data_IF_430855864319
#
_entry.id   IF_430855864319
#
_cell.length_a   1.000
_cell.length_b   1.000
_cell.length_c   1.000
_cell.angle_alpha   90.00
_cell.angle_beta   90.00
_cell.angle_gamma   90.00
#
_symmetry.space_group_name_H-M   'P 1'
#
loop_
_entity.id
_entity.type
_entity.pdbx_description
1 polymer ?
#
# COMPACT_ATOMS: atom_id res chain seq x y z
N UNK A 1 1.97 13.66 15.61
CA UNK A 1 1.68 12.16 14.74
C UNK A 1 3.09 11.40 14.48
N UNK A 2 2.60 10.35 14.41
CA UNK A 2 3.67 9.37 14.30
C UNK A 2 3.53 8.67 12.29
N UNK A 3 4.42 9.05 11.97
CA UNK A 3 4.87 8.78 10.61
C UNK A 3 4.28 7.02 10.63
N UNK A 4 4.98 6.12 11.18
CA UNK A 4 5.03 4.66 11.33
C UNK A 4 3.20 4.63 11.80
N UNK A 5 2.32 5.05 11.97
CA UNK A 5 1.36 5.01 12.64
C UNK A 5 0.52 5.23 11.19
N UNK A 6 0.49 6.10 10.69
CA UNK A 6 0.24 6.18 9.61
C UNK A 6 0.62 5.39 8.74
N UNK A 7 1.93 4.87 7.79
CA UNK A 7 1.88 3.93 7.41
C UNK A 7 1.55 2.50 7.40
N UNK A 8 1.50 1.94 8.75
CA UNK A 8 0.34 1.21 9.32
C UNK A 8 -1.28 1.13 8.78
N UNK A 9 -1.61 2.66 9.00
CA UNK A 9 -3.07 2.27 8.53
C UNK A 9 -3.37 2.47 7.07
N UNK A 10 -2.65 3.12 6.42
CA UNK A 10 -2.32 2.67 4.81
C UNK A 10 -2.13 1.42 3.95
N UNK A 11 -1.49 0.40 5.41
CA UNK A 11 -0.87 -0.85 5.08
C UNK A 11 -2.42 -1.68 5.16
N UNK A 12 -2.66 -1.74 6.60
CA UNK A 12 -4.35 -2.03 6.71
C UNK A 12 -5.58 -1.78 5.34
N UNK A 13 -5.45 -0.48 5.11
CA UNK A 13 -6.26 -0.24 4.04
C UNK A 13 -5.89 -1.45 2.76
N UNK A 14 -4.50 -1.01 2.39
CA UNK A 14 -3.93 -1.96 1.45
C UNK A 14 -4.07 -3.78 1.49
N UNK A 15 -4.24 -4.09 2.84
CA UNK A 15 -4.66 -5.44 2.90
C UNK A 15 -6.61 -5.83 2.95
N UNK A 16 -7.25 -4.83 3.54
CA UNK A 16 -8.81 -4.61 3.47
C UNK A 16 -8.99 -4.96 1.72
N UNK A 17 -8.26 -3.67 1.17
CA UNK A 17 -8.73 -3.69 -0.66
C UNK A 17 -7.68 -4.96 -1.92
N UNK A 18 -7.11 -5.78 -1.02
CA UNK A 18 -6.55 -6.74 -2.10
C UNK A 18 -7.34 -7.17 -3.02
N UNK A 19 -8.41 -7.58 -2.64
CA UNK A 19 -9.35 -7.97 -3.97
C UNK A 19 -9.82 -7.19 -4.38
N UNK A 20 -9.64 -6.05 -4.79
CA UNK A 20 -10.73 -4.75 -5.16
C UNK A 20 -9.51 -4.19 -5.91
N UNK A 21 -10.61 -2.82 -6.58
CA UNK A 21 -9.27 -2.00 -7.32
C UNK A 21 -8.64 -1.15 -5.72
N UNK A 22 -6.98 -1.00 -6.30
CA UNK A 22 -6.78 -0.04 -4.97
C UNK A 22 -6.72 0.91 -5.77
N UNK A 23 -6.66 2.47 -5.25
CA UNK A 23 -6.93 3.52 -5.25
C UNK A 23 -5.27 4.55 -4.54
N UNK A 24 -4.38 4.35 -4.89
CA UNK A 24 -3.09 5.05 -4.71
C UNK A 24 -3.11 6.28 -3.87
N UNK A 25 -4.24 7.22 -3.98
CA UNK A 25 -4.60 8.51 -4.09
C UNK A 25 -5.29 8.19 -2.11
N UNK A 26 -6.41 6.83 -2.41
CA UNK A 26 -6.63 6.99 -1.01
C UNK A 26 -5.83 6.61 0.26
N UNK A 27 -4.73 5.30 -0.12
CA UNK A 27 -3.59 5.21 0.30
C UNK A 27 -2.76 6.57 0.78
N UNK A 28 -2.34 7.30 0.20
CA UNK A 28 -2.17 8.53 0.36
C UNK A 28 -2.51 9.74 1.55
N UNK A 29 -3.98 9.41 1.16
CA UNK A 29 -4.59 10.28 2.14
C UNK A 29 -4.77 10.12 3.38
N UNK A 30 -5.23 8.60 3.77
CA UNK A 30 -4.54 7.95 4.90
C UNK A 30 -3.41 8.19 5.80
N UNK A 31 -2.45 8.43 4.98
CA UNK A 31 -1.13 8.58 5.32
C UNK A 31 -0.89 10.03 5.59
N UNK A 32 -1.89 11.12 4.93
CA UNK A 32 -1.87 12.22 5.25
C UNK A 32 -0.08 12.60 4.08
N UNK A 33 -0.05 12.10 3.16
CA UNK A 33 0.99 12.40 2.42
C UNK A 33 0.64 12.71 1.08
N UNK A 34 1.34 13.21 -0.36
CA UNK A 34 0.96 13.07 -1.91
C UNK A 34 1.27 11.46 -2.12
N UNK A 35 0.45 10.93 -2.90
CA UNK A 35 0.86 9.56 -3.68
C UNK A 35 2.53 9.30 -3.71
N UNK A 36 3.38 10.52 -4.65
CA UNK A 36 4.63 10.50 -4.68
C UNK A 36 5.12 10.29 -3.45
N UNK A 37 5.05 11.05 -2.50
CA UNK A 37 5.87 11.10 -0.73
C UNK A 37 5.75 9.54 -0.62
N UNK A 38 4.28 8.64 -0.65
CA UNK A 38 4.04 7.82 0.04
C UNK A 38 4.57 6.35 -0.69
N UNK A 39 4.94 6.67 -1.67
CA UNK A 39 5.55 5.72 -2.63
C UNK A 39 6.42 5.72 -2.39
N UNK A 40 7.99 6.64 -2.43
CA UNK A 40 8.88 6.55 -2.22
C UNK A 40 9.09 6.28 -0.83
N UNK A 41 8.45 6.50 0.09
CA UNK A 41 8.82 6.25 0.99
C UNK A 41 8.51 4.95 1.73
N UNK A 42 7.68 4.04 1.41
CA UNK A 42 7.18 2.98 1.44
C UNK A 42 8.16 2.22 0.44
N UNK A 43 8.86 2.46 -0.86
CA UNK A 43 9.84 1.66 -1.65
C UNK A 43 10.92 2.03 -0.50
N UNK A 44 11.47 2.59 -0.10
CA UNK A 44 12.56 3.18 1.09
C UNK A 44 12.53 2.13 2.36
N UNK A 45 11.36 2.00 3.05
CA UNK A 45 11.23 1.48 3.78
C UNK A 45 11.00 -0.19 3.58
N UNK A 46 10.14 -0.94 3.00
CA UNK A 46 10.05 -2.01 2.89
C UNK A 46 11.02 -3.09 1.85
N UNK A 47 11.80 -1.41 0.80
CA UNK A 47 13.01 -2.29 -0.21
C UNK A 47 12.48 -2.14 -1.49
N UNK A 48 10.90 -2.78 -1.49
CA UNK A 48 10.56 -2.73 -2.81
C UNK A 48 9.45 -1.62 -3.32
N UNK A 49 9.22 -1.71 -4.46
CA UNK A 49 7.97 -0.85 -4.92
C UNK A 49 6.16 -1.44 -4.68
N UNK A 50 5.82 0.03 -4.35
CA UNK A 50 4.51 -0.25 -3.75
C UNK A 50 3.44 -0.97 -4.46
N UNK A 51 3.41 -0.88 -5.33
CA UNK A 51 3.25 -1.87 -6.90
C UNK A 51 3.34 -3.07 -6.75
N UNK A 52 4.56 -3.60 -6.69
CA UNK A 52 5.51 -5.11 -6.64
C UNK A 52 5.09 -5.77 -5.50
N UNK A 53 4.59 -4.88 -4.15
CA UNK A 53 3.90 -5.25 -2.77
C UNK A 53 2.46 -5.85 -2.59
N UNK A 54 1.79 -5.16 -3.45
CA UNK A 54 0.65 -5.09 -3.73
C UNK A 54 0.08 -6.69 -4.51
N UNK A 55 0.89 -6.54 -5.81
CA UNK A 55 1.04 -7.68 -6.49
C UNK A 55 1.57 -9.14 -5.94
N UNK A 56 2.25 -8.93 -4.78
CA UNK A 56 2.99 -10.02 -4.55
C UNK A 56 1.96 -11.00 -3.53
N UNK A 57 0.94 -9.62 -2.68
CA UNK A 57 0.59 -9.71 -1.76
C UNK A 57 -0.99 -10.75 -2.36
N UNK A 58 -1.30 -10.02 -3.45
CA UNK A 58 -2.53 -11.07 -4.43
C UNK A 58 -2.04 -12.76 -4.53
N UNK A 59 -1.15 -12.59 -4.82
CA UNK A 59 -0.37 -13.79 -5.70
C UNK A 59 -0.66 -14.74 -4.13
N UNK A 60 0.27 -14.74 -3.53
CA UNK A 60 0.12 -15.26 -2.11
C UNK A 60 -1.13 -15.68 -1.44
N UNK A 61 -2.07 -14.45 -1.60
CA UNK A 61 -3.43 -15.16 -1.02
C UNK A 61 -4.33 -15.38 -2.08
N UNK A 62 -3.74 -15.94 -3.63
CA UNK A 62 -4.51 -16.78 -4.08
C UNK A 62 -5.67 -16.36 -4.88
N UNK A 63 -5.36 -15.05 -5.12
CA UNK A 63 -6.35 -13.77 -5.68
C UNK A 63 -5.77 -13.74 -7.06
N UNK A 64 -5.62 -14.76 -7.73
CA UNK A 64 -4.97 -14.51 -9.33
C UNK A 64 -6.34 -14.18 -10.27
N UNK A 65 -6.79 -13.86 -10.48
CA UNK A 65 -8.11 -13.42 -11.95
C UNK A 65 -7.22 -14.60 -12.85
N UNK A 66 -7.70 -15.94 -12.47
CA UNK A 66 -7.47 -16.92 -13.86
C UNK A 66 -7.98 -16.27 -14.92
#
# INVERSE_FOLDING_TARGET
>A
MDLLVKLNEALDYIEDNLTSEIDYKEIAGVACCSEYHFKRMFSFLAGVPLSEYIRRRRAISGLTPR
#
